data_IF_951539234905
#
_entry.id   IF_951539234905
#
_cell.length_a   1.000
_cell.length_b   1.000
_cell.length_c   1.000
_cell.angle_alpha   90.00
_cell.angle_beta   90.00
_cell.angle_gamma   90.00
#
_symmetry.space_group_name_H-M   'P 1'
#
loop_
_entity.id
_entity.type
_entity.pdbx_description
1 polymer ?
#
# COMPACT_ATOMS: atom_id res chain seq x y z
N UNK A 1 -32.64 6.17 0.83
CA UNK A 1 -31.19 6.73 1.17
C UNK A 1 -30.51 5.12 0.76
N UNK A 2 -29.74 4.95 -0.32
CA UNK A 2 -29.42 3.97 -0.99
C UNK A 2 -28.19 4.02 0.21
N UNK A 3 -27.97 2.19 0.50
CA UNK A 3 -27.04 1.91 1.71
C UNK A 3 -25.82 1.86 1.71
N UNK A 4 -25.55 2.22 0.62
CA UNK A 4 -23.84 3.03 0.25
C UNK A 4 -23.84 4.26 0.59
N UNK A 5 -24.78 5.43 1.07
CA UNK A 5 -24.51 6.99 1.72
C UNK A 5 -24.16 6.42 3.20
N UNK A 6 -25.18 5.53 3.94
CA UNK A 6 -24.98 5.53 5.36
C UNK A 6 -23.92 4.86 6.16
N UNK A 7 -23.11 3.83 5.17
CA UNK A 7 -21.96 3.51 5.60
C UNK A 7 -20.54 4.59 5.41
N UNK A 8 -20.76 5.40 4.79
CA UNK A 8 -19.89 6.63 4.46
C UNK A 8 -20.27 7.64 5.61
N UNK A 9 -21.15 7.75 5.55
CA UNK A 9 -22.01 8.80 6.80
C UNK A 9 -21.32 8.05 8.02
N UNK A 10 -21.33 6.81 8.55
CA UNK A 10 -21.25 6.37 9.79
C UNK A 10 -19.54 6.67 10.14
N UNK A 11 -18.68 5.98 8.95
CA UNK A 11 -17.05 6.74 9.08
C UNK A 11 -16.88 8.35 9.61
N UNK A 12 -17.54 9.57 8.40
CA UNK A 12 -17.29 10.58 8.49
C UNK A 12 -17.83 11.11 9.86
N UNK A 13 -19.05 10.69 10.63
CA UNK A 13 -19.23 10.71 11.84
C UNK A 13 -17.91 10.33 12.86
N UNK A 14 -17.55 8.89 12.79
CA UNK A 14 -16.59 8.91 13.69
C UNK A 14 -15.32 9.40 13.45
N UNK A 15 -14.89 9.45 12.36
CA UNK A 15 -13.82 10.93 11.77
C UNK A 15 -14.00 11.83 12.38
N UNK A 16 -15.29 12.67 12.63
CA UNK A 16 -15.67 13.86 13.49
C UNK A 16 -15.08 13.95 15.12
N UNK A 17 -15.76 12.64 15.56
CA UNK A 17 -15.65 12.22 16.60
C UNK A 17 -14.16 11.93 17.03
N UNK A 18 -13.51 10.95 16.42
CA UNK A 18 -12.22 10.93 16.45
C UNK A 18 -10.86 11.72 16.75
N UNK A 19 -11.66 12.90 15.28
CA UNK A 19 -10.64 13.57 15.39
C UNK A 19 -10.98 14.68 17.14
N UNK A 20 -12.09 15.19 17.31
CA UNK A 20 -12.06 15.92 18.29
C UNK A 20 -11.50 15.09 19.55
N UNK A 21 -11.65 13.95 19.63
CA UNK A 21 -10.53 13.55 20.89
C UNK A 21 -9.80 13.60 21.22
N UNK A 22 -8.99 12.72 19.55
CA UNK A 22 -7.67 12.39 19.73
C UNK A 22 -6.56 13.61 18.68
N UNK A 23 -7.44 14.50 17.78
CA UNK A 23 -6.46 15.20 17.38
C UNK A 23 -6.92 14.57 15.57
N UNK A 24 -7.34 15.26 14.62
CA UNK A 24 -7.24 15.06 13.30
C UNK A 24 -6.35 14.31 12.43
N UNK A 25 -5.12 14.99 13.14
CA UNK A 25 -3.88 13.98 12.21
C UNK A 25 -3.31 13.14 13.39
N UNK A 26 -3.97 13.07 14.52
CA UNK A 26 -3.55 11.53 15.27
C UNK A 26 -3.70 10.00 14.24
N UNK A 27 -2.76 9.14 14.90
CA UNK A 27 -2.61 7.29 14.75
C UNK A 27 -4.34 6.86 14.15
N UNK A 28 -5.39 7.45 15.40
CA UNK A 28 -6.38 6.75 14.56
C UNK A 28 -7.89 7.78 13.97
N UNK A 29 -7.68 8.75 13.91
CA UNK A 29 -7.75 9.63 12.30
C UNK A 29 -7.43 8.90 10.98
N UNK A 30 -5.92 8.86 10.71
CA UNK A 30 -5.60 7.97 9.86
C UNK A 30 -6.15 6.62 9.74
N UNK A 31 -6.39 5.55 10.45
CA UNK A 31 -7.00 4.52 10.34
C UNK A 31 -8.64 4.74 9.93
N UNK A 32 -9.57 6.09 10.91
CA UNK A 32 -10.71 5.96 9.63
C UNK A 32 -10.23 6.70 8.30
N UNK A 33 -9.82 7.47 8.18
CA UNK A 33 -9.53 8.12 6.72
C UNK A 33 -9.30 6.68 5.66
N UNK A 34 -7.99 5.67 5.94
CA UNK A 34 -8.07 4.41 5.27
C UNK A 34 -9.47 3.84 4.97
N UNK A 35 -10.14 3.57 6.30
CA UNK A 35 -11.23 2.81 6.10
C UNK A 35 -12.61 3.57 5.34
N UNK A 36 -12.85 5.02 4.95
CA UNK A 36 -13.08 5.91 4.06
C UNK A 36 -12.89 5.68 2.86
N UNK A 37 -10.96 5.61 2.42
CA UNK A 37 -10.76 5.55 1.64
C UNK A 37 -10.91 4.08 0.78
N UNK A 38 -10.94 3.11 1.70
CA UNK A 38 -11.22 1.57 1.24
C UNK A 38 -12.29 1.57 1.03
N UNK A 39 -13.28 2.13 1.68
CA UNK A 39 -15.25 1.42 1.48
C UNK A 39 -15.36 2.64 0.03
N UNK A 40 -14.49 3.64 0.49
CA UNK A 40 -15.46 4.77 -1.58
C UNK A 40 -14.81 3.76 -2.54
N UNK A 41 -13.36 3.32 -2.38
CA UNK A 41 -13.23 2.23 -3.51
C UNK A 41 -14.25 1.13 -3.62
N UNK A 42 -14.64 0.58 -2.44
CA UNK A 42 -15.15 -0.80 -2.68
C UNK A 42 -16.76 -0.13 -3.63
N UNK A 43 -17.25 0.75 -2.84
CA UNK A 43 -18.20 1.27 -3.41
C UNK A 43 -18.17 1.25 -4.84
N UNK A 44 -17.30 1.79 -5.45
CA UNK A 44 -16.79 2.87 -6.63
C UNK A 44 -16.70 1.59 -7.83
N UNK A 45 -16.35 0.47 -7.30
CA UNK A 45 -15.71 -0.40 -8.26
C UNK A 45 -16.46 -1.67 -8.14
N UNK A 46 -17.47 -1.48 -7.21
CA UNK A 46 -18.92 -2.22 -7.51
C UNK A 46 -20.26 -1.40 -7.70
N UNK A 47 -20.28 0.04 -7.88
CA UNK A 47 -21.33 0.08 -8.87
C UNK A 47 -21.22 0.06 -10.06
N UNK A 48 -23.21 0.17 -10.40
CA UNK A 48 -23.31 0.36 -11.25
C UNK A 48 -22.80 1.79 -12.14
N UNK A 49 -23.09 1.73 -13.57
CA UNK A 49 -22.17 2.82 -14.44
C UNK A 49 -22.80 4.51 -14.20
N UNK A 50 -23.92 4.08 -13.59
CA UNK A 50 -25.19 5.42 -13.63
C UNK A 50 -24.66 5.97 -12.06
N UNK A 51 -23.88 5.29 -11.42
CA UNK A 51 -23.39 5.99 -9.90
C UNK A 51 -22.12 5.94 -9.71
N UNK A 52 -21.26 5.83 -11.08
CA UNK A 52 -19.87 5.52 -11.31
C UNK A 52 -19.24 7.42 -11.39
N UNK A 53 -19.86 8.58 -11.26
CA UNK A 53 -19.73 9.82 -11.32
C UNK A 53 -19.39 10.10 -9.98
N UNK A 54 -20.74 9.69 -9.48
CA UNK A 54 -20.99 10.35 -7.87
C UNK A 54 -19.77 9.57 -6.83
N UNK A 55 -19.79 8.30 -6.94
CA UNK A 55 -18.83 7.49 -6.23
C UNK A 55 -17.61 8.16 -6.81
N UNK A 56 -17.17 8.51 -7.77
CA UNK A 56 -15.59 8.96 -8.08
C UNK A 56 -15.58 10.21 -7.40
N UNK A 57 -16.16 11.02 -7.25
CA UNK A 57 -16.40 12.30 -6.22
C UNK A 57 -15.90 11.88 -5.16
N UNK A 58 -16.79 11.24 -3.91
CA UNK A 58 -16.29 10.19 -2.95
C UNK A 58 -14.98 9.62 -2.43
N UNK A 59 -15.06 8.83 -3.64
CA UNK A 59 -13.49 8.20 -3.73
C UNK A 59 -12.50 9.21 -3.86
N UNK A 60 -12.20 10.84 -4.70
CA UNK A 60 -11.51 11.82 -4.59
C UNK A 60 -11.15 11.98 -3.09
N UNK A 61 -12.55 12.23 -2.71
CA UNK A 61 -12.40 13.48 -1.20
C UNK A 61 -11.55 12.53 0.09
N UNK A 62 -12.27 11.12 -0.44
CA UNK A 62 -11.58 9.94 0.56
C UNK A 62 -10.21 9.83 0.08
N UNK A 63 -9.62 10.13 -1.00
CA UNK A 63 -8.34 9.78 -1.00
C UNK A 63 -7.41 10.93 -0.95
N UNK A 64 -7.82 12.33 -1.02
CA UNK A 64 -7.35 13.65 -0.44
C UNK A 64 -7.26 14.04 0.80
N UNK A 65 -8.05 13.11 1.60
CA UNK A 65 -8.14 13.15 3.09
C UNK A 65 -7.14 12.56 3.52
N UNK A 66 -6.30 11.20 3.25
CA UNK A 66 -5.30 10.46 3.14
C UNK A 66 -3.76 11.16 3.55
N UNK A 67 -3.81 12.08 1.83
CA UNK A 67 -2.94 12.73 1.37
C UNK A 67 -2.84 13.72 2.31
N UNK A 68 -4.03 14.27 2.50
CA UNK A 68 -3.91 15.30 3.49
C UNK A 68 -3.09 15.32 4.66
N UNK A 69 -3.69 14.19 5.57
CA UNK A 69 -3.45 13.50 6.46
C UNK A 69 -1.53 13.35 6.44
N UNK A 70 -0.99 12.28 5.63
CA UNK A 70 0.33 12.37 5.33
C UNK A 70 0.96 13.49 5.11
N UNK A 71 0.75 14.84 4.77
CA UNK A 71 1.19 15.96 4.25
C UNK A 71 1.49 17.03 5.47
N UNK A 72 0.20 17.06 6.20
CA UNK A 72 0.13 17.98 7.70
C UNK A 72 0.35 17.29 9.31
N UNK A 73 0.20 15.87 9.11
CA UNK A 73 0.81 15.61 10.39
C UNK A 73 2.09 15.74 10.77
N UNK A 74 2.41 16.39 11.74
CA UNK A 74 3.67 16.99 11.90
C UNK A 74 4.58 15.09 12.55
N UNK A 75 5.18 14.85 11.36
CA UNK A 75 5.99 13.93 11.52
C UNK A 75 7.39 14.91 11.85
N UNK A 76 7.70 14.85 13.26
CA UNK A 76 9.22 14.95 13.13
C UNK A 76 10.36 14.21 12.50
N UNK A 77 10.84 15.00 11.54
CA UNK A 77 11.53 14.45 10.61
C UNK A 77 12.43 13.52 11.29
N UNK A 78 12.12 12.13 11.65
CA UNK A 78 13.22 11.47 12.07
C UNK A 78 14.48 11.33 11.26
N UNK A 79 15.04 12.24 11.38
CA UNK A 79 16.55 13.02 10.52
C UNK A 79 17.40 11.34 11.24
N UNK A 80 17.28 10.43 10.82
CA UNK A 80 18.14 9.09 10.64
C UNK A 80 18.54 9.63 9.38
N UNK A 81 19.96 10.69 9.47
CA UNK A 81 20.44 10.79 7.95
C UNK A 81 21.43 9.19 7.28
N UNK A 82 20.83 8.12 7.93
CA UNK A 82 21.10 7.23 7.24
C UNK A 82 20.42 6.05 6.70
N UNK A 83 19.81 7.07 5.55
CA UNK A 83 18.85 6.53 4.49
C UNK A 83 19.74 4.63 4.12
N UNK A 84 18.88 3.93 4.39
CA UNK A 84 19.66 2.50 3.95
C UNK A 84 18.96 2.28 2.04
N UNK A 85 19.21 2.99 1.42
CA UNK A 85 18.42 2.86 0.25
C UNK A 85 19.08 4.08 -0.31
N UNK A 86 19.76 4.01 -1.76
CA UNK A 86 19.83 5.12 -2.97
C UNK A 86 19.22 5.00 -4.30
N UNK A 87 19.13 6.06 -4.94
CA UNK A 87 17.95 5.97 -6.26
C UNK A 87 19.80 5.28 -7.12
N UNK A 88 18.90 4.13 -8.15
CA UNK A 88 19.75 4.05 -9.12
C UNK A 88 18.95 4.17 -10.46
N UNK A 89 19.59 4.32 -11.74
CA UNK A 89 19.36 4.40 -12.79
C UNK A 89 19.55 2.85 -13.38
N UNK A 90 18.85 2.52 -14.34
CA UNK A 90 18.17 1.04 -15.18
C UNK A 90 17.51 1.58 -16.40
N UNK A 91 18.60 1.18 -17.24
CA UNK A 91 17.62 1.86 -18.85
C UNK A 91 16.90 2.84 -18.71
N UNK A 92 17.03 3.95 -18.31
CA UNK A 92 16.81 5.65 -17.97
C UNK A 92 15.89 5.32 -17.30
N UNK A 93 15.65 4.30 -16.28
CA UNK A 93 14.35 4.56 -15.58
C UNK A 93 14.67 4.46 -14.05
N UNK A 94 14.88 5.08 -13.05
CA UNK A 94 14.70 5.00 -11.82
C UNK A 94 14.64 4.24 -11.06
N UNK A 95 14.89 3.24 -10.36
CA UNK A 95 14.83 2.58 -9.41
C UNK A 95 15.51 2.94 -8.15
N UNK A 96 15.52 1.99 -6.49
CA UNK A 96 16.01 2.47 -5.79
C UNK A 96 16.42 1.12 -5.37
N UNK A 97 17.86 0.98 -4.76
CA UNK A 97 18.58 -0.23 -4.26
C UNK A 97 19.25 0.24 -2.82
N UNK A 98 18.61 -1.25 -1.99
CA UNK A 98 18.95 -1.46 -0.37
C UNK A 98 20.31 -1.19 -0.60
N UNK A 99 20.94 -1.35 0.50
CA UNK A 99 22.27 -1.00 1.00
C UNK A 99 22.89 -2.50 1.40
N UNK A 100 23.59 -3.22 0.63
CA UNK A 100 23.51 -4.54 0.93
C UNK A 100 24.46 -5.25 2.17
N UNK A 101 25.11 -4.10 2.60
CA UNK A 101 26.16 -4.34 3.77
C UNK A 101 24.86 -4.56 5.19
N UNK A 102 23.83 -3.36 4.97
CA UNK A 102 22.78 -3.11 6.24
C UNK A 102 21.63 -4.63 5.85
N UNK A 103 21.69 -4.45 4.84
CA UNK A 103 20.75 -6.17 4.45
C UNK A 103 21.08 -7.23 5.23
N UNK A 104 22.43 -7.80 4.68
CA UNK A 104 23.29 -8.97 5.09
C UNK A 104 23.28 -8.81 7.05
N UNK A 105 23.41 -7.30 7.35
CA UNK A 105 23.62 -7.53 9.13
C UNK A 105 22.38 -7.70 9.25
N UNK A 106 21.08 -7.44 8.87
CA UNK A 106 19.91 -7.50 9.66
C UNK A 106 18.30 -8.06 9.18
N UNK A 107 18.84 -8.82 8.12
CA UNK A 107 17.56 -9.33 7.27
C UNK A 107 18.05 -10.34 5.75
N UNK A 108 19.44 -10.71 5.66
CA UNK A 108 19.86 -11.64 4.82
C UNK A 108 18.97 -12.95 5.45
N UNK A 109 19.10 -13.51 6.12
CA UNK A 109 18.50 -14.75 7.04
C UNK A 109 16.88 -14.78 6.95
N UNK A 110 16.41 -13.36 7.21
CA UNK A 110 14.92 -13.26 6.75
C UNK A 110 14.58 -13.56 5.23
N UNK A 111 15.20 -12.72 4.51
CA UNK A 111 15.20 -12.78 3.41
C UNK A 111 15.23 -14.16 2.57
N UNK A 112 16.10 -14.83 2.84
CA UNK A 112 16.22 -16.45 2.48
C UNK A 112 14.43 -17.25 2.83
N UNK A 113 14.15 -17.19 3.91
CA UNK A 113 12.88 -17.95 4.84
C UNK A 113 11.77 -17.03 3.85
N UNK A 114 11.60 -15.77 3.68
CA UNK A 114 10.47 -15.46 3.12
C UNK A 114 10.60 -15.08 1.43
N UNK A 115 11.69 -15.17 1.05
CA UNK A 115 11.35 -15.54 -0.13
C UNK A 115 10.49 -16.46 -1.03
N UNK A 116 10.34 -17.71 -0.49
CA UNK A 116 10.15 -18.78 -0.60
C UNK A 116 8.64 -18.97 -0.16
N UNK A 117 8.30 -17.89 0.48
CA UNK A 117 6.87 -17.24 0.80
C UNK A 117 5.73 -16.21 -0.23
N UNK A 118 7.19 -15.33 -0.91
CA UNK A 118 6.33 -14.55 -2.08
C UNK A 118 5.68 -15.10 -3.44
N UNK A 119 4.76 -14.02 -3.39
CA UNK A 119 4.18 -14.76 -4.54
C UNK A 119 4.63 -14.06 -5.91
N UNK A 120 4.65 -13.83 -7.26
CA UNK A 120 4.47 -12.85 -7.95
C UNK A 120 3.16 -12.40 -8.42
N UNK A 121 2.70 -11.09 -8.55
CA UNK A 121 1.32 -11.05 -8.59
C UNK A 121 0.74 -11.34 -9.92
N UNK A 122 -0.61 -11.79 -9.91
CA UNK A 122 -1.14 -12.88 -11.03
C UNK A 122 -2.84 -12.66 -10.77
N UNK A 123 -3.53 -13.18 -12.17
CA UNK A 123 -4.81 -13.76 -11.44
C UNK A 123 -4.78 -14.78 -10.44
N UNK A 124 -3.89 -15.88 -10.52
CA UNK A 124 -4.10 -16.81 -10.07
C UNK A 124 -3.98 -16.51 -8.33
N UNK A 125 -2.94 -15.65 -7.63
CA UNK A 125 -3.19 -15.39 -6.34
C UNK A 125 -4.49 -15.48 -5.86
N UNK A 126 -5.31 -15.23 -6.32
CA UNK A 126 -7.09 -14.32 -5.93
C UNK A 126 -7.45 -15.30 -4.58
N UNK A 127 -6.61 -16.33 -4.66
CA UNK A 127 -7.88 -17.36 -3.48
C UNK A 127 -6.87 -17.41 -2.80
N UNK A 128 -5.99 -16.56 -2.85
CA UNK A 128 -4.76 -16.15 -1.29
C UNK A 128 -4.98 -15.23 -0.92
N UNK A 129 -5.99 -14.06 -1.33
CA UNK A 129 -5.69 -12.47 -0.79
C UNK A 129 -7.42 -12.58 -0.77
N UNK A 130 -7.25 -12.33 0.93
CA UNK A 130 -8.58 -11.62 1.90
C UNK A 130 -8.98 -10.22 0.86
N UNK A 131 -9.85 -9.82 0.39
CA UNK A 131 -10.24 -8.08 0.47
C UNK A 131 -10.49 -7.67 1.52
N UNK A 132 -10.03 -6.29 1.17
CA UNK A 132 -9.63 -4.73 2.34
C UNK A 132 -8.60 -5.48 3.71
N UNK A 133 -8.08 -6.23 3.23
CA UNK A 133 -6.58 -6.28 3.71
C UNK A 133 -5.51 -5.58 2.96
N UNK A 134 -4.16 -4.97 4.29
CA UNK A 134 -3.30 -4.57 3.83
C UNK A 134 -2.48 -5.63 3.27
N UNK A 135 -1.69 -5.98 2.63
CA UNK A 135 -0.19 -6.20 1.97
C UNK A 135 1.24 -5.72 1.74
N UNK A 136 2.38 -6.19 2.21
CA UNK A 136 3.42 -5.75 1.81
C UNK A 136 3.71 -5.72 0.16
N UNK A 137 4.18 -5.20 -0.56
CA UNK A 137 4.51 -5.09 -1.74
C UNK A 137 5.60 -4.80 -2.23
N UNK A 138 6.47 -5.09 -3.40
CA UNK A 138 7.82 -4.70 -4.09
C UNK A 138 6.91 -4.95 -5.55
N UNK A 139 7.74 -3.99 -6.30
CA UNK A 139 8.28 -4.18 -7.93
C UNK A 139 9.30 -4.46 -8.23
N UNK A 140 10.27 -5.42 -8.41
CA UNK A 140 11.67 -5.77 -8.08
C UNK A 140 12.00 -5.17 -9.73
N UNK A 141 13.48 -5.18 -10.60
CA UNK A 141 14.52 -4.68 -11.33
C UNK A 141 13.82 -5.15 -12.43
N UNK A 142 13.29 -6.37 -12.31
CA UNK A 142 12.72 -6.88 -13.86
C UNK A 142 10.92 -6.62 -13.99
N UNK A 143 10.78 -5.87 -13.07
CA UNK A 143 9.18 -5.27 -13.31
C UNK A 143 8.26 -5.71 -12.85
N UNK A 144 8.11 -7.24 -12.15
CA UNK A 144 7.20 -8.13 -11.47
C UNK A 144 6.78 -7.54 -10.14
N UNK A 145 5.56 -7.62 -10.06
CA UNK A 145 5.12 -7.18 -9.00
C UNK A 145 4.91 -8.37 -7.87
N UNK A 146 5.89 -8.12 -6.62
CA UNK A 146 5.77 -9.45 -6.00
C UNK A 146 4.88 -8.93 -4.59
N UNK A 147 3.98 -9.62 -3.96
CA UNK A 147 3.59 -10.01 -2.45
C UNK A 147 3.73 -10.21 -1.64
N UNK A 148 4.01 -10.06 -0.66
CA UNK A 148 3.74 -11.26 0.93
C UNK A 148 2.53 -11.10 1.09
N UNK A 149 2.02 -12.41 0.92
CA UNK A 149 0.72 -12.95 1.26
C UNK A 149 0.28 -12.97 2.49
N UNK A 150 0.63 -12.69 3.58
CA UNK A 150 0.51 -12.80 5.01
C UNK A 150 -0.14 -10.75 5.48
N UNK A 151 -1.13 -10.99 5.57
CA UNK A 151 -2.03 -9.52 6.26
C UNK A 151 -1.52 -9.04 7.12
N UNK A 152 -0.94 -7.72 7.06
CA UNK A 152 -1.04 -6.63 7.78
C UNK A 152 -1.77 -6.21 8.44
N UNK A 153 -1.92 -5.82 9.61
CA UNK A 153 -3.09 -5.23 10.59
C UNK A 153 -2.66 -3.85 10.55
N UNK A 154 -3.72 -2.95 9.88
CA UNK A 154 -3.67 -1.09 9.95
C UNK A 154 -3.05 -0.67 10.52
N UNK A 155 -3.01 -1.33 12.34
CA UNK A 155 -2.57 -0.69 13.40
C UNK A 155 -1.01 -0.57 12.82
N UNK A 156 -0.34 -2.17 12.73
CA UNK A 156 1.33 -1.98 12.94
C UNK A 156 1.62 -1.32 11.71
N UNK A 157 0.89 -0.92 10.47
CA UNK A 157 0.85 -0.11 9.40
C UNK A 157 1.61 1.25 9.83
N UNK A 158 0.20 1.70 10.55
CA UNK A 158 0.46 3.18 11.21
C UNK A 158 2.05 3.48 12.23
N UNK A 159 1.57 2.30 12.47
CA UNK A 159 3.31 2.45 14.26
C UNK A 159 4.35 2.35 13.11
N UNK A 160 4.70 1.80 12.09
CA UNK A 160 6.17 1.66 11.70
C UNK A 160 6.52 0.29 11.82
N UNK A 161 5.46 -0.74 11.98
CA UNK A 161 5.92 -2.23 11.48
C UNK A 161 6.97 -2.72 12.57
N UNK A 162 7.66 -2.01 13.77
CA UNK A 162 8.64 -2.82 13.97
C UNK A 162 8.19 -3.89 15.14
N UNK A 163 6.90 -4.46 15.28
CA UNK A 163 6.69 -5.73 15.57
C UNK A 163 6.45 -6.68 14.10
N UNK A 164 6.29 -6.79 13.07
CA UNK A 164 5.69 -7.17 11.62
C UNK A 164 6.57 -8.28 11.82
N UNK A 165 6.79 -9.57 12.21
CA UNK A 165 7.50 -11.16 12.31
C UNK A 165 7.19 -12.48 11.44
N UNK A 166 7.45 -12.95 11.23
CA UNK A 166 7.36 -14.47 10.60
C UNK A 166 8.06 -15.56 11.65
N UNK A 167 7.53 -15.78 12.88
CA UNK A 167 8.42 -16.54 13.65
C UNK A 167 9.12 -15.37 14.71
N UNK A 168 10.53 -15.12 14.20
CA UNK A 168 11.67 -14.81 15.11
C UNK A 168 11.93 -13.75 13.36
N UNK A 169 11.65 -14.23 12.45
CA UNK A 169 12.68 -13.43 11.30
C UNK A 169 11.75 -11.77 10.66
N UNK A 170 12.37 -10.71 11.11
CA UNK A 170 11.66 -9.40 10.55
C UNK A 170 10.77 -9.34 9.32
N UNK A 171 9.98 -8.64 8.96
CA UNK A 171 9.52 -8.92 8.05
C UNK A 171 9.85 -7.37 7.49
N UNK A 172 10.33 -6.31 6.33
CA UNK A 172 10.59 -5.82 5.61
C UNK A 172 10.31 -5.44 4.03
N UNK A 173 10.33 -4.55 3.64
CA UNK A 173 10.66 -4.64 2.32
C UNK A 173 12.05 -4.93 0.83
N UNK A 174 12.98 -4.73 1.71
CA UNK A 174 14.25 -5.43 1.42
C UNK A 174 13.86 -6.96 1.20
N UNK A 175 13.20 -7.38 2.62
CA UNK A 175 13.32 -9.20 2.20
C UNK A 175 12.70 -9.88 1.35
N UNK A 176 11.88 -8.70 0.70
CA UNK A 176 10.62 -9.04 -0.95
C UNK A 176 11.81 -8.90 -1.59
N UNK A 177 12.90 -8.68 -1.56
CA UNK A 177 13.90 -8.52 -3.11
C UNK A 177 14.95 -9.35 -2.70
N UNK A 178 14.97 -10.31 -1.63
CA UNK A 178 16.26 -10.93 -1.86
C UNK A 178 17.19 -11.52 -2.96
N UNK A 179 16.02 -12.19 -3.82
CA UNK A 179 16.58 -12.96 -5.57
C UNK A 179 16.73 -11.86 -6.55
N UNK A 180 16.57 -10.10 -6.20
CA UNK A 180 16.36 -9.38 -7.29
C UNK A 180 17.71 -8.15 -6.67
N UNK A 181 18.53 -8.44 -6.49
CA UNK A 181 19.77 -7.70 -5.98
C UNK A 181 19.31 -6.41 -4.26
N UNK A 182 18.48 -6.20 -4.14
CA UNK A 182 17.23 -5.92 -3.51
C UNK A 182 17.13 -4.06 -4.12
N UNK A 183 16.64 -4.54 -5.31
CA UNK A 183 16.35 -3.61 -6.47
C UNK A 183 15.17 -3.41 -6.69
N UNK A 184 14.54 -2.08 -6.32
CA UNK A 184 13.00 -1.67 -6.45
C UNK A 184 12.46 -0.76 -7.42
N UNK A 185 11.79 -1.19 -8.35
CA UNK A 185 11.10 0.49 -8.75
C UNK A 185 9.86 1.15 -8.04
N UNK A 186 9.12 0.17 -6.93
CA UNK A 186 8.31 0.17 -6.13
C UNK A 186 8.31 -0.32 -5.24
N UNK A 187 7.64 0.31 -3.98
CA UNK A 187 7.90 -0.86 -2.51
C UNK A 187 6.77 -0.02 -1.47
N UNK A 188 5.65 -0.53 -1.03
CA UNK A 188 4.97 -0.24 -0.15
C UNK A 188 4.03 -1.34 0.07
N UNK A 189 2.39 -0.49 0.88
CA UNK A 189 1.26 -1.31 0.72
C UNK A 189 -0.01 -1.72 -0.16
N UNK A 190 -0.55 -2.33 -0.50
CA UNK A 190 -1.02 -2.67 -1.49
C UNK A 190 -2.51 -3.53 -0.61
N UNK A 191 -3.65 -2.81 -0.77
CA UNK A 191 -5.18 -3.47 -0.38
C UNK A 191 -5.71 -3.75 -1.37
N UNK A 192 -6.49 -4.95 -1.80
CA UNK A 192 -7.15 -5.61 -2.76
C UNK A 192 -8.88 -5.21 -2.75
N UNK A 193 -9.94 -4.93 -3.65
CA UNK A 193 -10.80 -4.64 -3.46
C UNK A 193 -11.25 -6.22 -4.11
N UNK A 194 -12.15 -7.34 -3.62
CA UNK A 194 -12.48 -8.08 -3.92
C UNK A 194 -14.19 -8.53 -4.24
N UNK A 195 -14.53 -8.87 -5.21
CA UNK A 195 -16.10 -9.78 -5.22
C UNK A 195 -16.06 -10.71 -5.05
N UNK A 196 -16.12 -10.97 -3.79
CA UNK A 196 -16.30 -12.24 -3.36
C UNK A 196 -17.25 -13.52 -3.87
N UNK A 197 -17.97 -12.90 -4.56
CA UNK A 197 -19.21 -14.08 -5.16
C UNK A 197 -18.71 -14.64 -6.41
N UNK A 198 -18.00 -13.62 -7.03
CA UNK A 198 -17.33 -14.37 -8.38
C UNK A 198 -16.10 -14.61 -7.78
N UNK A 199 -15.40 -13.97 -6.98
CA UNK A 199 -14.02 -14.31 -6.80
C UNK A 199 -12.98 -13.55 -7.90
N UNK A 200 -13.24 -12.51 -7.78
CA UNK A 200 -12.40 -11.60 -8.53
C UNK A 200 -12.05 -10.43 -8.31
N UNK A 201 -11.01 -9.82 -8.39
CA UNK A 201 -10.05 -8.46 -8.39
C UNK A 201 -10.71 -7.62 -8.65
N UNK A 202 -11.24 -6.40 -8.58
CA UNK A 202 -12.27 -5.68 -9.22
C UNK A 202 -11.67 -4.31 -8.77
N UNK A 203 -10.79 -4.13 -7.73
CA UNK A 203 -9.42 -3.06 -7.31
C UNK A 203 -8.43 -2.93 -6.98
N UNK A 204 -7.80 -1.93 -6.53
CA UNK A 204 -5.96 -2.17 -6.19
C UNK A 204 -6.63 -0.62 -5.44
N UNK A 205 -5.30 -0.53 -3.81
CA UNK A 205 -4.97 1.25 -3.14
C UNK A 205 -3.96 0.67 -3.46
N UNK A 206 -2.98 1.12 -3.95
CA UNK A 206 -1.60 0.78 -3.51
C UNK A 206 -0.89 2.29 -2.64
N UNK A 207 0.13 2.52 -2.04
CA UNK A 207 0.34 3.61 -1.70
C UNK A 207 2.02 3.42 -1.96
N UNK A 208 3.13 4.06 -1.70
CA UNK A 208 4.72 3.78 -1.81
C UNK A 208 5.39 4.11 -0.54
N UNK A 209 4.40 3.32 0.68
CA UNK A 209 4.83 3.80 2.04
C UNK A 209 5.97 2.94 2.38
N UNK A 210 7.00 2.82 1.89
CA UNK A 210 8.32 2.27 2.19
C UNK A 210 9.68 3.17 2.89
N UNK A 211 9.55 2.79 4.28
CA UNK A 211 10.81 3.76 5.23
C UNK A 211 12.22 2.86 4.52
N UNK A 212 12.25 1.84 4.00
CA UNK A 212 13.43 1.13 3.59
C UNK A 212 13.63 2.01 2.44
N UNK A 213 12.94 1.71 1.31
CA UNK A 213 13.35 2.20 -0.23
C UNK A 213 13.15 3.33 -0.68
N UNK A 214 12.40 4.53 0.23
CA UNK A 214 11.53 5.54 -0.16
C UNK A 214 11.36 5.71 -1.48
N UNK A 215 10.64 4.90 -2.35
CA UNK A 215 10.65 5.60 -3.87
C UNK A 215 9.76 6.76 -3.92
N UNK A 216 9.91 7.39 -4.49
CA UNK A 216 9.15 8.90 -5.35
C UNK A 216 7.91 8.63 -5.50
N UNK A 217 6.96 9.24 -5.13
CA UNK A 217 5.61 9.38 -5.82
C UNK A 217 5.70 8.86 -6.97
N UNK A 218 6.24 9.69 -7.81
CA UNK A 218 6.50 9.54 -9.50
C UNK A 218 6.99 8.42 -9.95
N UNK A 219 7.14 7.02 -9.27
CA UNK A 219 6.60 5.31 -9.77
C UNK A 219 5.56 5.06 -9.66
N UNK A 220 4.42 5.14 -8.65
CA UNK A 220 3.29 4.98 -8.72
C UNK A 220 2.68 4.49 -9.85
N UNK A 221 2.48 5.44 -10.38
CA UNK A 221 1.79 5.17 -12.01
C UNK A 221 2.56 3.84 -12.88
N UNK A 222 3.88 4.17 -12.62
CA UNK A 222 4.27 2.86 -13.54
C UNK A 222 4.00 1.82 -12.84
N UNK A 223 3.95 1.29 -11.20
CA UNK A 223 3.67 0.91 -10.58
C UNK A 223 2.23 0.00 -10.40
N UNK A 224 1.17 0.97 -10.34
CA UNK A 224 -0.14 1.00 -11.38
C UNK A 224 -0.42 0.31 -12.58
N UNK A 225 -0.03 0.51 -13.76
CA UNK A 225 0.25 0.19 -14.75
C UNK A 225 0.90 -1.55 -14.88
N UNK A 226 1.84 -1.63 -13.88
CA UNK A 226 2.60 -2.97 -14.05
C UNK A 226 0.97 -3.72 -12.88
N UNK A 227 0.88 -3.54 -11.74
CA UNK A 227 -0.33 -4.39 -11.04
C UNK A 227 -1.71 -4.47 -12.20
N UNK A 228 -2.37 -3.19 -12.77
CA UNK A 228 -3.21 -3.65 -13.43
C UNK A 228 -2.91 -4.62 -14.70
N UNK A 229 -2.02 -5.00 -15.14
CA UNK A 229 -1.60 -5.77 -15.99
C UNK A 229 -1.62 -7.04 -15.93
N UNK A 230 -1.16 -7.49 -14.40
CA UNK A 230 -0.24 -8.27 -13.57
C UNK A 230 -2.09 -9.22 -13.41
N UNK A 231 -2.79 -8.40 -12.72
CA UNK A 231 -3.98 -8.82 -11.94
C UNK A 231 -5.35 -8.74 -13.09
N UNK A 232 -5.05 -8.17 -14.44
CA UNK A 232 -6.01 -7.48 -14.62
C UNK A 232 -6.91 -6.89 -14.54
N UNK A 233 -6.63 -5.64 -14.03
CA UNK A 233 -7.77 -4.34 -13.15
C UNK A 233 -7.52 -3.22 -13.75
N UNK A 234 -8.81 -3.08 -14.25
CA UNK A 234 -8.64 -1.83 -14.52
C UNK A 234 -8.17 -0.51 -14.42
N UNK A 235 -7.22 0.65 -15.03
CA UNK A 235 -6.27 1.51 -14.27
C UNK A 235 -7.45 2.66 -13.63
N UNK A 236 -8.15 2.96 -14.01
CA UNK A 236 -9.81 3.60 -13.38
C UNK A 236 -10.01 3.15 -11.87
N UNK A 237 -9.71 2.35 -11.76
CA UNK A 237 -9.87 0.75 -10.42
C UNK A 237 -8.68 1.07 -9.58
N UNK A 238 -7.63 1.38 -9.98
CA UNK A 238 -6.69 1.34 -8.89
C UNK A 238 -5.81 3.13 -8.21
N UNK A 239 -6.62 3.04 -7.08
CA UNK A 239 -5.58 4.30 -6.43
C UNK A 239 -4.52 4.26 -5.84
N UNK A 240 -3.74 5.54 -6.17
CA UNK A 240 -2.11 5.36 -5.51
C UNK A 240 -2.49 6.72 -4.45
N UNK A 241 -1.72 6.47 -3.57
CA UNK A 241 -1.55 7.70 -2.67
C UNK A 241 -0.02 7.66 -2.85
N UNK A 242 0.51 8.92 -2.88
CA UNK A 242 2.00 9.46 -3.10
C UNK A 242 2.23 9.63 -1.61
N UNK A 243 3.31 9.88 -1.15
CA UNK A 243 3.80 9.66 -0.14
C UNK A 243 5.43 10.37 -0.07
N UNK A 244 6.04 11.39 0.42
CA UNK A 244 6.77 12.08 0.38
C UNK A 244 7.97 11.87 1.75
N UNK A 245 8.93 11.48 1.31
CA UNK A 245 10.19 11.50 2.22
C UNK A 245 9.73 10.61 4.10
N UNK A 246 8.84 8.99 3.39
CA UNK A 246 8.75 8.48 4.46
C UNK A 246 10.13 7.30 4.33
#
# INVERSE_FOLDING_TARGET
MNITSRRLEILDKMLEEYSYKYGYYSVAGLLIKYYILITSLDLFVNCEDKYKYDLYVNLKEATDLVLDHYQKAERSPTISQNTWSYEVEINGEKFYKFDPEIYEKYYSNSGEIIQKKLVKASKEIINSIEGHKFYLYAVNKNMEPIIYLKTIPLFDLMNGRQRLKEGEYPIAHPVLLHNYDLIAKGAGEIVFIKDDDKNIIKGALINNKSGHFRPSPSTLEVVKKIFSQALNISKENIVTIGIEGV
#
